data_IF_537084683016
#
_entry.id   IF_537084683016
#
_cell.length_a   1.000
_cell.length_b   1.000
_cell.length_c   1.000
_cell.angle_alpha   90.00
_cell.angle_beta   90.00
_cell.angle_gamma   90.00
#
_symmetry.space_group_name_H-M   'P 1'
#
loop_
_entity.id
_entity.type
_entity.pdbx_description
1 polymer ?
#
# COMPACT_ATOMS: atom_id res chain seq x y z
N UNK A 1 9.14 -9.73 17.71
CA UNK A 1 9.35 -8.59 16.72
C UNK A 1 9.66 -8.76 15.18
N UNK A 2 10.40 -10.10 15.16
CA UNK A 2 10.31 -10.96 13.93
C UNK A 2 8.67 -11.05 13.07
N UNK A 3 7.42 -11.32 13.23
CA UNK A 3 6.60 -11.27 13.05
C UNK A 3 6.18 -10.08 12.82
N UNK A 4 6.15 -8.77 13.41
CA UNK A 4 5.28 -7.26 12.81
C UNK A 4 6.32 -7.15 11.85
N UNK A 5 8.00 -7.70 12.02
CA UNK A 5 8.42 -7.03 10.42
C UNK A 5 8.67 -7.75 9.32
N UNK A 6 7.81 -9.34 9.78
CA UNK A 6 7.70 -9.92 8.49
C UNK A 6 5.90 -9.33 7.49
N UNK A 7 5.81 -9.39 8.64
CA UNK A 7 4.12 -8.45 8.16
C UNK A 7 3.94 -6.80 7.31
N UNK A 8 4.82 -6.36 7.99
CA UNK A 8 5.72 -5.03 7.48
C UNK A 8 6.09 -5.14 5.92
N UNK A 9 7.23 -6.00 5.77
CA UNK A 9 8.15 -6.47 4.62
C UNK A 9 7.36 -7.22 3.58
N UNK A 10 5.91 -7.94 4.03
CA UNK A 10 5.55 -8.72 3.11
C UNK A 10 4.36 -7.66 2.57
N UNK A 11 3.60 -6.47 2.75
CA UNK A 11 2.64 -5.67 2.38
C UNK A 11 3.62 -4.45 1.99
N UNK A 12 4.72 -3.94 2.71
CA UNK A 12 5.68 -3.44 1.61
C UNK A 12 6.06 -4.21 0.18
N UNK A 13 6.15 -5.33 -0.01
CA UNK A 13 6.52 -6.02 -1.27
C UNK A 13 4.96 -6.15 -1.86
N UNK A 14 3.82 -6.01 -1.14
CA UNK A 14 2.51 -6.33 -1.75
C UNK A 14 2.03 -4.67 -2.38
N UNK A 15 2.80 -3.61 -1.47
CA UNK A 15 2.14 -2.19 -2.14
C UNK A 15 3.33 -1.80 -3.29
N UNK A 16 4.19 -2.31 -3.55
CA UNK A 16 5.79 -2.24 -4.88
C UNK A 16 5.20 -2.62 -5.32
N UNK A 17 4.93 -3.96 -5.63
CA UNK A 17 4.27 -4.57 -6.80
C UNK A 17 2.99 -4.10 -7.25
N UNK A 18 1.92 -3.50 -6.36
CA UNK A 18 0.53 -2.60 -7.41
C UNK A 18 1.03 -2.06 -7.47
N UNK A 19 1.80 -0.53 -7.16
CA UNK A 19 2.18 0.53 -8.10
C UNK A 19 3.07 0.24 -9.18
N UNK A 20 3.75 -0.61 -8.84
CA UNK A 20 4.60 -1.17 -10.46
C UNK A 20 3.57 -1.93 -11.27
N UNK A 21 2.62 -2.82 -10.85
CA UNK A 21 1.51 -2.91 -12.38
C UNK A 21 0.51 -1.76 -12.55
N UNK A 22 0.09 -0.89 -11.70
CA UNK A 22 -0.41 0.11 -12.28
C UNK A 22 0.24 1.23 -12.95
N UNK A 23 1.50 1.19 -12.59
CA UNK A 23 2.19 1.93 -13.92
C UNK A 23 2.55 1.41 -15.57
N UNK A 24 2.73 -0.44 -15.05
CA UNK A 24 2.80 -1.13 -16.23
C UNK A 24 1.68 -1.23 -16.83
N UNK A 25 0.30 -1.62 -16.34
CA UNK A 25 -0.78 -2.35 -17.21
C UNK A 25 -2.08 -0.84 -17.29
N UNK A 26 -1.40 0.37 -16.48
CA UNK A 26 -2.78 1.37 -16.37
C UNK A 26 -2.24 2.59 -16.44
N UNK A 27 -0.90 3.32 -17.52
CA UNK A 27 -0.19 3.91 -17.51
C UNK A 27 -1.53 5.25 -17.57
N UNK A 28 -1.21 6.10 -16.66
CA UNK A 28 -2.12 7.50 -16.71
C UNK A 28 -3.53 7.55 -16.76
N UNK A 29 -4.02 6.36 -16.52
CA UNK A 29 -5.62 6.34 -15.81
C UNK A 29 -5.42 6.66 -14.75
N UNK A 30 -6.62 7.55 -14.65
CA UNK A 30 -6.91 8.11 -13.13
C UNK A 30 -8.16 7.10 -12.65
N UNK A 31 -8.05 6.58 -11.61
CA UNK A 31 -9.24 5.54 -10.59
C UNK A 31 -10.19 6.53 -10.32
N UNK A 32 -10.92 7.25 -11.54
CA UNK A 32 -12.54 7.57 -10.98
C UNK A 32 -12.65 7.82 -12.33
N UNK A 33 -14.32 7.24 -12.39
CA UNK A 33 -15.27 6.83 -13.68
C UNK A 33 -15.84 8.62 -13.84
N UNK A 34 -16.13 8.99 -15.29
CA UNK A 34 -16.31 10.23 -15.37
C UNK A 34 -15.16 11.36 -15.59
N UNK A 35 -15.53 12.38 -16.30
CA UNK A 35 -15.97 12.17 -17.98
C UNK A 35 -15.52 13.65 -18.56
N UNK A 36 -14.23 13.59 -19.71
CA UNK A 36 -14.06 14.21 -20.44
C UNK A 36 -13.23 13.21 -21.29
N UNK A 37 -12.76 12.58 -21.46
CA UNK A 37 -11.95 11.41 -22.23
C UNK A 37 -12.88 9.92 -22.11
N UNK A 38 -12.81 9.12 -23.18
CA UNK A 38 -13.55 7.77 -22.96
C UNK A 38 -12.31 7.14 -22.36
N UNK A 39 -12.38 6.36 -21.38
CA UNK A 39 -11.50 5.56 -21.08
C UNK A 39 -11.92 3.96 -21.60
N UNK A 40 -10.87 3.21 -21.22
CA UNK A 40 -11.65 1.91 -21.55
C UNK A 40 -11.93 1.41 -20.36
N UNK A 41 -13.19 0.89 -20.03
CA UNK A 41 -14.02 -0.10 -19.01
C UNK A 41 -12.84 -0.61 -18.09
N UNK A 42 -12.32 -1.51 -18.50
CA UNK A 42 -11.61 -2.85 -18.12
C UNK A 42 -9.86 -2.13 -17.35
N UNK A 43 -9.66 -0.91 -17.86
CA UNK A 43 -8.68 0.16 -17.31
C UNK A 43 -9.02 0.36 -16.07
N UNK A 44 -10.35 1.21 -15.76
CA UNK A 44 -10.68 2.09 -15.26
C UNK A 44 -10.92 0.83 -13.74
N UNK A 45 -11.24 -0.36 -14.00
CA UNK A 45 -11.52 -1.43 -12.95
C UNK A 45 -10.57 -1.66 -12.40
N UNK A 46 -9.31 -1.88 -13.25
CA UNK A 46 -7.89 -2.34 -12.96
C UNK A 46 -7.14 -1.70 -12.26
N UNK A 47 -7.17 0.14 -12.74
CA UNK A 47 -6.67 0.98 -11.98
C UNK A 47 -7.22 1.19 -10.50
N UNK A 48 -8.59 0.85 -10.55
CA UNK A 48 -9.63 0.98 -9.40
C UNK A 48 -8.97 -0.12 -8.60
N UNK A 49 -8.73 -1.19 -8.51
CA UNK A 49 -8.55 -2.31 -8.16
C UNK A 49 -7.24 -2.36 -7.20
N UNK A 50 -6.11 -1.79 -7.90
CA UNK A 50 -4.95 -1.96 -8.04
C UNK A 50 -4.67 -0.85 -6.53
N UNK A 51 -5.22 0.58 -6.94
CA UNK A 51 -5.62 1.58 -5.72
C UNK A 51 -6.21 1.12 -4.78
N UNK A 52 -7.48 0.00 -4.79
CA UNK A 52 -7.55 -0.61 -3.31
C UNK A 52 -6.77 -1.55 -2.39
N UNK A 53 -5.68 -1.78 -3.82
CA UNK A 53 -4.51 -3.03 -2.83
C UNK A 53 -3.96 -2.27 -2.22
N UNK A 54 -3.36 -0.94 -3.43
CA UNK A 54 -2.25 0.17 -2.77
C UNK A 54 -2.67 0.71 -1.17
N UNK A 55 -4.08 0.76 -1.01
CA UNK A 55 -4.53 1.94 0.38
C UNK A 55 -4.21 0.86 1.52
N UNK A 56 -4.82 -0.37 1.14
CA UNK A 56 -4.92 -1.35 2.19
C UNK A 56 -3.33 -1.98 2.35
N UNK A 57 -2.68 -2.34 1.59
CA UNK A 57 -1.08 -2.78 1.47
C UNK A 57 -0.72 -1.18 2.65
N UNK A 58 -0.07 0.11 2.05
CA UNK A 58 -0.33 1.17 2.81
C UNK A 58 -0.35 1.04 4.00
N UNK A 59 -2.01 0.97 4.54
CA UNK A 59 -2.51 1.05 5.86
C UNK A 59 -1.47 0.49 6.86
N UNK A 60 -1.74 -1.21 6.52
CA UNK A 60 -1.26 -2.29 6.80
C UNK A 60 0.21 -2.18 7.07
N UNK A 61 1.12 -1.75 6.60
CA UNK A 61 2.47 -1.34 6.41
C UNK A 61 2.68 -0.13 7.54
N UNK A 62 1.38 0.77 7.58
CA UNK A 62 2.10 2.22 8.58
C UNK A 62 1.62 1.58 9.80
N UNK A 63 0.44 0.67 9.66
CA UNK A 63 -0.11 -0.03 11.21
C UNK A 63 1.57 -0.69 12.23
N UNK A 64 2.02 -1.58 11.15
CA UNK A 64 2.96 -2.34 11.59
C UNK A 64 4.21 -1.59 12.22
N UNK A 65 4.29 -0.40 11.38
CA UNK A 65 5.89 0.27 11.65
C UNK A 65 5.35 0.75 12.66
N UNK A 66 3.74 1.41 13.05
CA UNK A 66 3.51 2.25 14.59
C UNK A 66 3.98 1.77 15.38
N UNK A 67 3.39 0.18 15.49
CA UNK A 67 3.61 -0.93 16.35
C UNK A 67 5.03 -1.50 16.72
N UNK A 68 5.43 -1.35 15.69
CA UNK A 68 7.69 -1.57 15.63
C UNK A 68 8.15 -0.59 16.53
N UNK A 69 7.90 0.67 16.27
CA UNK A 69 8.26 2.09 16.15
C UNK A 69 7.59 2.20 18.29
N UNK A 70 6.49 1.92 18.84
CA UNK A 70 6.03 2.40 19.93
C UNK A 70 6.84 0.67 20.93
N UNK A 71 7.21 0.23 20.63
CA UNK A 71 7.68 -1.08 21.35
C UNK A 71 9.07 -0.73 21.41
N UNK A 72 10.31 -0.48 20.36
CA UNK A 72 11.25 0.47 20.59
C UNK A 72 11.52 1.61 21.09
N UNK A 73 10.36 2.64 21.70
CA UNK A 73 10.35 3.64 22.20
C UNK A 73 10.00 3.28 23.89
N UNK A 74 9.26 2.09 23.88
CA UNK A 74 8.86 1.44 25.26
C UNK A 74 10.16 0.80 25.78
N UNK A 75 11.23 0.43 24.71
CA UNK A 75 12.42 -0.41 25.48
C UNK A 75 13.22 0.86 26.02
N UNK A 76 13.37 1.29 25.17
CA UNK A 76 14.35 2.88 25.57
C UNK A 76 13.93 3.33 27.03
N UNK A 77 13.13 3.76 26.98
CA UNK A 77 12.39 4.76 27.98
C UNK A 77 12.07 3.67 29.41
N UNK A 78 12.03 2.17 29.26
CA UNK A 78 11.69 1.70 30.63
C UNK A 78 13.45 1.16 30.93
N UNK A 79 14.64 0.79 30.01
CA UNK A 79 15.85 0.29 30.21
C UNK A 79 16.79 1.34 30.84
N UNK A 80 15.92 2.63 30.91
CA UNK A 80 16.41 4.42 31.76
C UNK A 80 15.76 3.85 33.37
#
# INVERSE_FOLDING_TARGET
MRAAWKVFCLFAAVLVAAIGLAHLLVPDIVPVAFADEPQPSWAVITAFFLRAIELIAGSVAVIALAVIAGRLIQRRVLAR
#
